data_IF_287728627015
#
_entry.id   IF_287728627015
#
_cell.length_a   1.000
_cell.length_b   1.000
_cell.length_c   1.000
_cell.angle_alpha   90.00
_cell.angle_beta   90.00
_cell.angle_gamma   90.00
#
_symmetry.space_group_name_H-M   'P 1'
#
loop_
_entity.id
_entity.type
_entity.pdbx_description
1 polymer ?
#
# COMPACT_ATOMS: atom_id res chain seq x y z
N UNK A 1 -52.73 -53.22 -37.72
CA UNK A 1 -53.41 -52.31 -38.16
C UNK A 1 -52.43 -51.07 -37.28
N UNK A 2 -51.23 -50.71 -38.09
CA UNK A 2 -51.57 -49.78 -39.29
C UNK A 2 -51.11 -48.60 -38.99
N UNK A 3 -50.03 -48.09 -38.87
CA UNK A 3 -49.49 -46.75 -40.00
C UNK A 3 -50.55 -45.82 -40.13
N UNK A 4 -49.99 -44.23 -39.75
CA UNK A 4 -49.38 -43.42 -40.43
C UNK A 4 -49.42 -41.98 -40.20
N UNK A 5 -48.30 -41.25 -39.99
CA UNK A 5 -47.83 -40.30 -40.44
C UNK A 5 -49.19 -38.63 -40.06
N UNK A 6 -48.19 -38.10 -39.42
CA UNK A 6 -49.26 -36.55 -39.81
C UNK A 6 -48.37 -35.34 -39.00
N UNK A 7 -47.34 -34.85 -39.56
CA UNK A 7 -46.62 -33.65 -39.50
C UNK A 7 -47.68 -32.31 -39.36
N UNK A 8 -47.55 -31.69 -38.32
CA UNK A 8 -47.72 -30.23 -37.89
C UNK A 8 -48.20 -29.34 -36.39
N UNK A 9 -46.78 -28.62 -36.18
CA UNK A 9 -46.48 -28.14 -35.40
C UNK A 9 -48.00 -27.33 -34.36
N UNK A 10 -47.66 -26.94 -33.22
CA UNK A 10 -48.34 -25.58 -32.84
C UNK A 10 -46.88 -24.68 -31.92
N UNK A 11 -46.44 -23.81 -31.86
CA UNK A 11 -45.73 -22.63 -31.39
C UNK A 11 -45.65 -22.79 -29.81
N UNK A 12 -44.70 -22.94 -29.12
CA UNK A 12 -44.26 -22.75 -27.77
C UNK A 12 -43.42 -21.48 -27.48
N UNK A 13 -43.31 -20.29 -27.31
CA UNK A 13 -42.76 -19.13 -27.15
C UNK A 13 -41.57 -19.83 -26.13
N UNK A 14 -40.32 -19.26 -26.78
CA UNK A 14 -39.27 -19.34 -25.84
C UNK A 14 -39.30 -18.03 -25.37
N UNK A 15 -39.71 -18.46 -23.67
CA UNK A 15 -39.80 -17.47 -22.89
C UNK A 15 -38.06 -16.58 -22.77
N UNK A 16 -38.17 -15.75 -22.65
CA UNK A 16 -36.58 -15.18 -22.79
C UNK A 16 -36.73 -15.03 -21.44
N UNK A 17 -36.21 -16.00 -20.54
CA UNK A 17 -35.75 -15.90 -19.21
C UNK A 17 -34.78 -14.34 -19.11
N UNK A 18 -34.91 -13.11 -18.64
CA UNK A 18 -34.09 -12.20 -18.39
C UNK A 18 -32.62 -12.63 -17.57
N UNK A 19 -31.61 -12.49 -18.16
CA UNK A 19 -30.31 -12.46 -17.13
C UNK A 19 -30.27 -11.37 -15.92
N UNK A 20 -31.14 -10.98 -15.62
CA UNK A 20 -31.65 -9.52 -14.93
C UNK A 20 -31.40 -10.15 -13.31
N UNK A 21 -31.27 -10.92 -13.09
CA UNK A 21 -31.73 -11.48 -11.24
C UNK A 21 -30.27 -11.58 -10.75
N UNK A 22 -29.15 -11.48 -11.84
CA UNK A 22 -27.83 -12.22 -10.83
C UNK A 22 -26.99 -10.53 -10.55
N UNK A 23 -27.34 -9.72 -11.73
CA UNK A 23 -26.79 -8.45 -11.57
C UNK A 23 -27.01 -7.27 -10.33
N UNK A 24 -28.42 -7.66 -10.14
CA UNK A 24 -29.12 -7.07 -9.05
C UNK A 24 -28.96 -7.87 -7.40
N UNK A 25 -28.83 -8.65 -7.29
CA UNK A 25 -27.52 -9.66 -6.43
C UNK A 25 -26.32 -8.94 -6.19
N UNK A 26 -25.59 -8.99 -7.45
CA UNK A 26 -24.46 -8.33 -6.79
C UNK A 26 -23.95 -6.69 -6.24
N UNK A 27 -25.49 -6.05 -7.10
CA UNK A 27 -25.39 -4.32 -6.73
C UNK A 27 -25.87 -4.41 -5.19
N UNK A 28 -26.60 -5.63 -4.99
CA UNK A 28 -27.22 -5.38 -3.35
C UNK A 28 -26.50 -6.05 -2.65
N UNK A 29 -25.21 -6.92 -2.81
CA UNK A 29 -24.43 -7.17 -2.05
C UNK A 29 -23.39 -6.01 -1.89
N UNK A 30 -23.16 -5.12 -2.82
CA UNK A 30 -22.43 -4.19 -2.90
C UNK A 30 -22.93 -2.78 -2.16
N UNK A 31 -24.09 -2.79 -1.92
CA UNK A 31 -25.04 -1.61 -1.47
C UNK A 31 -25.03 -1.96 0.47
N UNK A 32 -24.89 -3.61 0.65
CA UNK A 32 -24.65 -3.75 2.11
C UNK A 32 -23.51 -3.12 2.49
N UNK A 33 -22.10 -3.23 1.51
CA UNK A 33 -20.74 -2.47 1.55
C UNK A 33 -21.09 -0.61 1.90
N UNK A 34 -22.42 -0.19 1.63
CA UNK A 34 -22.25 1.65 1.86
C UNK A 34 -21.51 1.48 2.86
N UNK A 35 -20.26 2.75 2.47
CA UNK A 35 -19.04 3.06 3.89
C UNK A 35 -19.71 3.64 4.15
N UNK A 36 -19.60 3.96 5.68
CA UNK A 36 -19.95 5.07 6.63
C UNK A 36 -19.41 6.65 5.87
N UNK A 37 -20.75 6.95 5.67
CA UNK A 37 -20.46 8.66 4.91
C UNK A 37 -19.57 9.26 5.78
N UNK A 38 -18.57 9.19 4.80
CA UNK A 38 -16.93 10.17 5.21
C UNK A 38 -17.46 11.42 6.13
N UNK A 39 -16.97 11.42 7.04
CA UNK A 39 -16.36 12.67 7.78
C UNK A 39 -15.17 13.21 6.92
N UNK A 40 -14.96 14.06 6.13
CA UNK A 40 -13.56 14.34 5.90
C UNK A 40 -12.81 14.22 7.05
N UNK A 41 -11.77 13.33 6.70
CA UNK A 41 -10.66 13.69 7.51
C UNK A 41 -10.20 15.01 8.76
N UNK A 42 -10.78 15.34 9.75
CA UNK A 42 -10.29 16.57 10.90
C UNK A 42 -8.70 16.86 10.60
N UNK A 43 -7.80 15.57 10.14
CA UNK A 43 -6.32 15.48 10.26
C UNK A 43 -5.87 15.81 8.62
N UNK A 44 -4.95 16.73 8.33
CA UNK A 44 -4.30 16.85 6.57
C UNK A 44 -2.65 17.00 7.27
N UNK A 45 -2.24 15.35 7.48
CA UNK A 45 -0.84 14.96 8.05
C UNK A 45 -0.45 14.27 6.57
N UNK A 46 0.23 14.86 6.05
CA UNK A 46 0.99 14.64 4.54
C UNK A 46 2.60 13.34 5.05
N UNK A 47 2.82 12.96 4.08
CA UNK A 47 4.07 12.90 3.93
C UNK A 47 5.18 13.89 3.66
N UNK A 48 4.64 14.68 2.98
CA UNK A 48 5.28 15.94 2.53
C UNK A 48 6.08 16.71 3.15
N UNK A 49 6.09 16.19 4.29
CA UNK A 49 6.60 17.14 5.37
C UNK A 49 8.37 17.95 4.87
N UNK A 50 8.42 19.04 5.48
CA UNK A 50 9.59 20.10 5.14
C UNK A 50 10.92 19.56 5.59
N UNK A 51 11.72 19.33 4.77
CA UNK A 51 13.13 18.71 4.32
C UNK A 51 13.94 19.93 4.46
N UNK A 52 15.03 19.78 5.19
CA UNK A 52 15.25 18.85 6.68
C UNK A 52 14.25 18.93 7.73
N UNK A 53 13.94 18.45 8.54
CA UNK A 53 13.14 18.05 9.25
C UNK A 53 13.52 19.26 10.41
N UNK A 54 12.79 20.41 10.72
CA UNK A 54 13.50 21.24 11.58
C UNK A 54 13.80 20.77 12.88
N UNK A 55 14.88 21.30 13.84
CA UNK A 55 15.65 20.66 14.76
C UNK A 55 14.84 20.72 16.41
N UNK A 56 14.18 21.78 16.14
CA UNK A 56 13.44 22.30 17.24
C UNK A 56 12.08 21.07 17.22
N UNK A 57 11.48 20.73 16.14
CA UNK A 57 10.08 19.57 16.03
C UNK A 57 10.88 18.41 16.41
N UNK A 58 12.16 17.98 15.95
CA UNK A 58 12.39 16.77 15.80
C UNK A 58 12.77 16.51 17.47
N UNK A 59 13.72 17.65 18.16
CA UNK A 59 13.87 17.42 19.70
C UNK A 59 12.53 17.29 20.93
N UNK A 60 11.39 18.13 20.44
CA UNK A 60 10.17 17.87 20.86
C UNK A 60 9.58 16.34 20.65
N UNK A 61 9.58 15.89 19.49
CA UNK A 61 9.35 14.40 19.18
C UNK A 61 9.80 13.43 20.04
N UNK A 62 11.28 13.70 19.97
CA UNK A 62 12.54 12.85 20.90
C UNK A 62 11.90 13.01 22.72
N UNK A 63 12.23 14.28 22.90
CA UNK A 63 12.12 14.47 24.63
C UNK A 63 10.57 13.90 24.57
N UNK A 64 9.72 14.03 23.54
CA UNK A 64 8.17 13.46 24.01
C UNK A 64 7.88 12.06 24.29
N UNK A 65 8.89 10.99 23.43
CA UNK A 65 8.76 10.16 23.50
C UNK A 65 9.71 9.76 25.03
N UNK A 66 10.83 10.03 25.00
CA UNK A 66 11.56 9.86 26.22
C UNK A 66 10.39 10.19 27.55
N UNK A 67 9.93 11.30 27.66
CA UNK A 67 9.30 11.79 28.81
C UNK A 67 7.71 10.46 29.07
N UNK A 68 7.08 10.09 28.27
CA UNK A 68 6.30 9.14 27.94
C UNK A 68 6.26 7.71 27.88
N UNK A 69 7.87 7.40 28.11
CA UNK A 69 8.14 5.78 27.97
C UNK A 69 7.10 5.19 29.03
N UNK A 70 6.94 3.83 28.31
CA UNK A 70 5.62 2.65 28.82
C UNK A 70 4.68 3.11 29.08
N UNK A 71 4.30 4.26 28.76
CA UNK A 71 2.87 4.51 29.12
C UNK A 71 1.78 5.38 28.21
N UNK A 72 0.64 5.23 27.82
CA UNK A 72 -0.13 6.27 27.28
C UNK A 72 0.34 7.70 26.90
N UNK A 73 0.09 8.15 25.97
CA UNK A 73 0.22 9.90 26.35
C UNK A 73 -0.84 10.47 26.72
N UNK A 74 -0.85 11.54 27.62
CA UNK A 74 -1.37 12.72 28.36
C UNK A 74 -1.69 13.30 27.23
N UNK A 75 -3.07 13.93 27.27
CA UNK A 75 -4.09 14.89 26.85
C UNK A 75 -3.11 16.17 25.76
N UNK A 76 -2.39 16.58 26.67
CA UNK A 76 -1.39 17.85 26.34
C UNK A 76 0.01 17.26 25.12
N UNK A 77 0.33 16.41 26.13
CA UNK A 77 0.93 15.20 25.18
C UNK A 77 0.69 14.61 23.43
N UNK A 78 -0.47 14.22 23.64
CA UNK A 78 -1.16 13.81 22.53
C UNK A 78 -1.36 15.03 21.30
N UNK A 79 -1.74 15.77 21.78
CA UNK A 79 -1.87 17.48 21.61
C UNK A 79 -0.75 17.97 20.68
N UNK A 80 0.18 18.36 21.89
CA UNK A 80 1.61 18.61 21.45
C UNK A 80 2.27 17.74 20.25
N UNK A 81 1.86 16.00 20.17
CA UNK A 81 2.39 15.34 19.13
C UNK A 81 1.45 15.67 17.63
N UNK A 82 0.58 15.61 17.51
CA UNK A 82 -0.62 16.11 16.75
C UNK A 82 0.08 17.59 16.26
N UNK A 83 0.79 18.05 16.41
CA UNK A 83 0.69 19.52 16.10
C UNK A 83 1.92 19.63 15.33
N UNK A 84 3.16 18.56 16.44
CA UNK A 84 4.02 18.84 15.50
C UNK A 84 3.60 17.88 13.69
N UNK A 85 3.37 17.11 13.91
CA UNK A 85 2.59 16.22 12.64
C UNK A 85 1.55 16.87 12.15
N UNK A 86 1.01 17.83 12.15
CA UNK A 86 0.85 18.80 11.37
C UNK A 86 1.27 19.88 10.51
N UNK A 87 2.01 19.94 11.25
CA UNK A 87 2.84 21.23 10.74
C UNK A 87 4.11 20.84 9.67
N UNK A 88 4.58 19.51 10.60
CA UNK A 88 5.76 18.96 9.16
C UNK A 88 5.64 17.59 8.56
N UNK A 89 4.29 17.14 9.15
CA UNK A 89 4.15 15.61 8.20
C UNK A 89 5.08 14.55 9.08
N UNK A 90 4.86 13.34 8.68
CA UNK A 90 5.16 12.60 9.44
C UNK A 90 6.46 11.99 8.86
N UNK A 91 7.87 12.08 9.76
CA UNK A 91 9.04 11.56 9.60
C UNK A 91 9.83 10.98 8.45
N UNK A 92 9.97 10.97 7.69
CA UNK A 92 10.66 10.12 6.92
C UNK A 92 12.01 9.78 6.64
N UNK A 93 12.74 8.95 5.84
CA UNK A 93 14.26 8.59 5.87
C UNK A 93 14.80 10.17 5.13
N UNK A 94 14.54 10.18 4.52
CA UNK A 94 14.99 11.34 3.78
C UNK A 94 14.71 12.38 4.53
N UNK A 95 13.56 13.14 5.06
CA UNK A 95 13.39 14.38 6.03
C UNK A 95 14.39 14.27 7.67
N UNK A 96 14.09 13.09 7.74
CA UNK A 96 14.69 13.28 9.44
C UNK A 96 15.37 11.72 9.89
N UNK A 97 15.92 11.03 8.95
CA UNK A 97 16.37 9.67 9.24
C UNK A 97 15.68 8.05 10.16
N UNK A 98 15.92 7.39 10.35
CA UNK A 98 15.16 6.19 10.97
C UNK A 98 15.00 6.26 12.53
N UNK A 99 15.69 6.96 13.44
CA UNK A 99 15.30 7.33 14.68
C UNK A 99 14.16 8.01 14.86
N UNK A 100 13.50 9.38 14.32
CA UNK A 100 12.34 10.19 14.25
C UNK A 100 11.34 9.09 13.89
N UNK A 101 11.18 8.19 13.13
CA UNK A 101 10.62 7.56 12.76
C UNK A 101 10.18 6.31 13.60
N UNK A 102 11.00 5.90 14.25
CA UNK A 102 10.66 4.96 15.41
C UNK A 102 10.41 5.68 16.32
N UNK A 103 10.78 7.05 17.02
CA UNK A 103 10.36 7.64 18.00
C UNK A 103 8.80 7.89 17.61
N UNK A 104 8.87 8.31 16.54
CA UNK A 104 6.89 8.70 16.06
C UNK A 104 6.05 7.78 16.32
N UNK A 105 6.56 6.34 15.33
CA UNK A 105 5.85 5.27 15.46
C UNK A 105 5.41 4.83 17.21
N UNK A 106 6.37 4.94 18.35
CA UNK A 106 6.15 4.95 19.55
C UNK A 106 5.37 5.62 20.28
N UNK A 107 5.42 6.87 20.09
CA UNK A 107 4.43 7.68 20.21
C UNK A 107 3.15 7.42 19.32
N UNK A 108 2.76 7.42 18.24
CA UNK A 108 1.78 6.74 17.84
C UNK A 108 0.58 5.39 18.52
N UNK A 109 1.55 4.58 18.84
CA UNK A 109 1.36 3.16 19.58
C UNK A 109 0.53 3.60 20.81
N UNK A 110 1.06 4.68 21.41
CA UNK A 110 0.95 5.44 22.79
C UNK A 110 -0.02 6.53 23.02
N UNK A 111 -0.92 6.88 21.65
CA UNK A 111 -2.03 7.89 21.35
C UNK A 111 -3.48 7.61 21.58
N UNK A 112 -3.55 6.22 21.97
CA UNK A 112 -4.85 5.78 22.53
C UNK A 112 -6.24 6.19 22.73
N UNK A 113 -5.78 7.13 23.72
CA UNK A 113 -6.11 8.48 23.75
C UNK A 113 -7.60 8.86 22.93
N UNK A 114 -6.96 9.22 21.58
CA UNK A 114 -7.56 9.09 20.14
C UNK A 114 -7.38 8.21 19.09
N UNK A 115 -8.57 6.62 19.49
CA UNK A 115 -8.64 5.96 18.10
C UNK A 115 -8.62 6.73 16.88
N UNK A 116 -9.32 7.74 16.13
CA UNK A 116 -9.24 8.05 15.38
C UNK A 116 -8.32 8.24 14.71
N UNK A 117 -7.23 9.43 15.20
CA UNK A 117 -5.96 9.66 14.95
C UNK A 117 -4.89 8.41 14.31
N UNK A 118 -5.06 7.43 14.73
CA UNK A 118 -4.45 6.35 15.40
C UNK A 118 -4.86 5.53 13.90
N UNK A 119 -6.03 5.33 13.28
CA UNK A 119 -6.74 4.75 12.66
C UNK A 119 -6.44 5.79 10.78
N UNK A 120 -5.89 7.16 11.17
CA UNK A 120 -5.94 7.52 10.16
C UNK A 120 -4.34 7.82 9.80
N UNK A 121 -3.85 7.90 11.23
CA UNK A 121 -1.79 7.67 11.12
C UNK A 121 -1.84 6.36 10.24
N UNK A 122 -2.03 5.42 10.79
CA UNK A 122 -1.98 4.04 9.80
C UNK A 122 -2.36 3.57 8.40
N UNK A 123 -3.49 4.88 7.78
CA UNK A 123 -3.88 5.24 6.85
C UNK A 123 -2.37 6.05 6.07
N UNK A 124 -1.74 6.73 6.59
CA UNK A 124 -0.33 7.47 6.48
C UNK A 124 0.31 6.20 5.56
N UNK A 125 0.73 6.08 6.78
CA UNK A 125 1.68 4.78 7.38
C UNK A 125 2.02 3.82 5.81
N UNK A 126 0.57 3.16 6.09
CA UNK A 126 0.41 2.30 4.88
C UNK A 126 1.17 2.74 3.29
N UNK A 127 0.91 4.01 2.89
CA UNK A 127 1.35 4.76 2.08
C UNK A 127 3.30 4.41 1.59
N UNK A 128 3.76 4.10 3.13
CA UNK A 128 5.34 4.11 3.09
C UNK A 128 5.70 3.03 3.46
N UNK A 129 4.65 1.69 3.30
CA UNK A 129 5.37 0.20 3.72
C UNK A 129 6.42 -0.66 2.49
N UNK A 130 7.18 -1.02 2.99
CA UNK A 130 8.41 -1.16 1.75
C UNK A 130 9.08 -0.05 0.94
N UNK A 131 9.02 1.33 1.42
CA UNK A 131 10.11 2.11 1.15
C UNK A 131 10.49 2.47 2.71
N UNK A 132 9.91 3.37 3.60
CA UNK A 132 10.66 3.53 4.79
C UNK A 132 10.54 2.45 5.91
N UNK A 133 9.26 2.04 5.71
CA UNK A 133 8.25 1.45 6.65
C UNK A 133 8.59 -0.23 6.58
N UNK A 134 9.39 -0.46 7.49
CA UNK A 134 9.18 -2.21 7.57
C UNK A 134 7.91 -3.20 7.57
N UNK A 135 7.08 -3.59 6.69
CA UNK A 135 5.92 -4.40 6.71
C UNK A 135 5.39 -5.23 7.77
N UNK A 136 6.33 -5.90 8.63
CA UNK A 136 6.05 -7.05 9.52
C UNK A 136 5.60 -5.90 10.58
N UNK A 137 6.80 -4.83 10.64
CA UNK A 137 6.66 -3.82 12.04
C UNK A 137 5.52 -2.88 12.42
N UNK A 138 4.87 -2.79 10.65
CA UNK A 138 3.52 -1.84 10.42
C UNK A 138 2.30 -2.80 10.85
N UNK A 139 2.58 -4.37 9.99
CA UNK A 139 1.30 -4.94 10.66
C UNK A 139 1.46 -5.06 12.08
N UNK A 140 2.58 -4.98 12.58
CA UNK A 140 2.57 -5.52 14.68
C UNK A 140 1.92 -4.10 15.16
N UNK A 141 2.24 -2.87 14.22
CA UNK A 141 1.71 -1.51 15.18
C UNK A 141 0.40 -1.77 15.10
N UNK A 142 -0.20 -2.11 13.79
CA UNK A 142 -1.14 -2.05 13.42
C UNK A 142 -2.01 -3.06 14.49
N UNK A 143 -1.63 -4.12 14.28
CA UNK A 143 -2.37 -5.19 15.35
C UNK A 143 -2.26 -4.49 16.82
N UNK A 144 -1.31 -3.97 17.54
CA UNK A 144 -1.29 -3.60 18.67
C UNK A 144 -2.60 -2.23 18.93
N UNK A 145 -2.40 -1.56 18.05
CA UNK A 145 -3.44 -0.07 18.00
C UNK A 145 -4.54 -0.93 18.10
N UNK A 146 -5.01 -1.88 17.46
CA UNK A 146 -6.48 -2.63 17.06
C UNK A 146 -6.65 -3.23 18.32
N UNK A 147 -5.89 -4.10 19.00
CA UNK A 147 -5.91 -4.69 20.28
C UNK A 147 -6.32 -4.08 21.24
N UNK A 148 -5.86 -2.40 20.99
CA UNK A 148 -5.97 -1.72 22.28
C UNK A 148 -7.41 -1.18 22.24
N UNK A 149 -8.15 -1.03 21.06
CA UNK A 149 -9.26 -1.02 20.69
C UNK A 149 -10.24 -1.52 20.90
N UNK A 150 -10.13 -2.77 20.37
CA UNK A 150 -11.47 -3.67 19.92
C UNK A 150 -11.00 -5.22 20.98
N UNK A 151 -9.81 -5.05 21.15
CA UNK A 151 -9.65 -7.03 21.78
C UNK A 151 -9.22 -7.67 20.58
N UNK A 152 -9.28 -7.26 19.41
CA UNK A 152 -8.58 -7.84 17.95
C UNK A 152 -7.49 -7.79 17.57
N UNK A 153 -7.39 -8.91 16.77
CA UNK A 153 -6.00 -8.30 15.83
C UNK A 153 -6.20 -8.23 14.56
N UNK A 154 -5.47 -7.62 13.63
CA UNK A 154 -5.91 -7.62 11.76
C UNK A 154 -4.68 -8.86 11.30
N UNK A 155 -3.77 -8.77 11.78
CA UNK A 155 -2.34 -9.39 11.03
C UNK A 155 -2.20 -10.83 11.95
N UNK A 156 -2.66 -10.65 12.89
CA UNK A 156 -2.33 -11.88 14.22
C UNK A 156 -0.90 -11.80 14.26
N UNK A 157 -0.31 -11.10 14.41
CA UNK A 157 1.49 -10.88 14.72
C UNK A 157 1.93 -10.46 16.16
N UNK A 158 0.21 -10.33 17.08
CA UNK A 158 0.78 -10.70 18.57
C UNK A 158 0.72 -11.84 19.38
N UNK A 159 1.92 -12.73 19.03
CA UNK A 159 1.86 -13.94 19.34
C UNK A 159 2.03 -14.34 20.86
N UNK A 160 1.30 -15.25 21.61
CA UNK A 160 1.56 -15.68 23.51
C UNK A 160 2.52 -17.01 23.29
N UNK A 161 3.53 -17.47 24.02
CA UNK A 161 3.18 -18.81 24.32
C UNK A 161 2.60 -19.54 25.48
N UNK A 162 1.70 -20.60 24.62
CA UNK A 162 0.95 -21.45 26.35
C UNK A 162 1.42 -23.02 26.06
N UNK A 163 2.20 -23.67 26.72
CA UNK A 163 2.85 -24.55 26.90
C UNK A 163 3.82 -24.87 26.27
N UNK A 164 4.42 -24.56 25.32
CA UNK A 164 5.49 -24.47 24.10
C UNK A 164 4.58 -24.41 22.89
N UNK A 165 3.91 -23.78 23.31
CA UNK A 165 2.63 -23.65 21.84
C UNK A 165 2.67 -22.40 21.26
N UNK A 166 2.60 -21.59 20.52
CA UNK A 166 2.66 -20.41 19.46
C UNK A 166 1.58 -19.85 19.65
N UNK A 167 0.50 -19.20 20.02
CA UNK A 167 -0.82 -18.90 19.56
C UNK A 167 -0.89 -17.21 19.08
N UNK A 168 -1.55 -16.73 18.73
CA UNK A 168 -2.25 -15.16 18.83
C UNK A 168 -2.99 -14.87 20.31
N UNK A 169 -2.93 -13.72 20.53
CA UNK A 169 -3.37 -13.20 21.19
C UNK A 169 -3.05 -11.89 21.31
N UNK A 170 -4.29 -10.84 21.23
CA UNK A 170 -6.01 -11.26 21.03
C UNK A 170 -6.18 -12.46 19.99
N UNK A 171 -7.59 -12.81 19.61
CA UNK A 171 -7.74 -13.11 18.56
C UNK A 171 -7.69 -12.44 17.27
N UNK A 172 -7.51 -13.31 16.07
CA UNK A 172 -7.95 -12.57 14.78
C UNK A 172 -9.13 -12.21 14.60
N UNK A 173 -9.58 -10.60 13.91
CA UNK A 173 -10.88 -10.53 13.61
C UNK A 173 -11.61 -11.43 12.77
N UNK A 174 -10.81 -11.74 11.74
CA UNK A 174 -11.14 -12.36 10.56
C UNK A 174 -10.27 -13.25 9.75
N UNK A 175 -10.54 -14.16 9.91
CA UNK A 175 -9.50 -15.10 9.21
C UNK A 175 -9.05 -15.77 7.59
N UNK A 176 -10.46 -14.81 6.70
CA UNK A 176 -9.83 -14.91 5.45
C UNK A 176 -9.65 -13.43 4.93
N UNK A 177 -9.65 -12.45 6.28
CA UNK A 177 -9.18 -11.26 5.32
C UNK A 177 -7.74 -11.22 5.73
N UNK A 178 -7.04 -12.06 6.70
CA UNK A 178 -5.65 -12.28 7.41
C UNK A 178 -4.82 -12.65 6.37
N UNK A 179 -5.50 -13.84 5.28
CA UNK A 179 -4.33 -14.05 4.35
C UNK A 179 -4.30 -13.03 3.29
N UNK A 180 -5.06 -12.50 2.89
CA UNK A 180 -5.13 -11.36 2.04
C UNK A 180 -4.12 -10.37 2.72
N UNK A 181 -4.47 -10.03 3.86
CA UNK A 181 -3.80 -8.93 3.84
C UNK A 181 -2.14 -9.29 4.76
N UNK A 182 -2.08 -10.65 5.11
CA UNK A 182 -0.65 -11.33 4.92
C UNK A 182 0.29 -11.23 3.80
N UNK A 183 -0.29 -12.01 3.05
CA UNK A 183 0.33 -11.70 1.43
C UNK A 183 0.35 -10.51 0.72
N UNK A 184 -0.42 -9.65 0.96
CA UNK A 184 -0.55 -8.10 0.12
C UNK A 184 1.06 -7.71 1.26
N UNK A 185 1.57 -7.68 2.03
CA UNK A 185 2.36 -7.38 3.10
C UNK A 185 3.78 -8.06 3.08
N UNK A 186 3.81 -9.57 2.12
CA UNK A 186 4.44 -10.42 2.28
C UNK A 186 4.92 -11.16 3.56
N UNK A 187 3.97 -10.91 4.53
CA UNK A 187 4.32 -11.94 5.76
C UNK A 187 3.68 -13.25 5.11
N UNK A 188 4.79 -13.93 5.87
CA UNK A 188 4.36 -15.80 6.01
C UNK A 188 3.27 -16.48 6.17
N UNK A 189 2.54 -16.98 6.15
CA UNK A 189 1.13 -17.29 6.28
C UNK A 189 0.90 -17.47 8.08
N UNK A 190 -0.34 -17.38 8.86
CA UNK A 190 -0.24 -17.16 9.66
C UNK A 190 0.47 -18.64 10.53
N UNK A 191 -0.22 -20.07 9.82
CA UNK A 191 0.33 -21.10 9.93
C UNK A 191 1.43 -21.20 10.16
N UNK A 192 2.34 -21.24 9.02
CA UNK A 192 3.85 -21.00 9.12
C UNK A 192 4.59 -20.18 10.08
N UNK A 193 4.06 -19.00 10.34
CA UNK A 193 4.55 -18.33 11.50
C UNK A 193 4.54 -19.01 13.14
N UNK A 194 3.33 -19.34 13.06
CA UNK A 194 2.90 -20.24 14.50
C UNK A 194 4.20 -21.70 14.50
N UNK A 195 3.85 -22.22 13.41
CA UNK A 195 4.81 -23.66 13.05
C UNK A 195 6.48 -23.14 13.50
N UNK A 196 6.73 -22.08 13.37
CA UNK A 196 8.57 -21.45 13.24
C UNK A 196 8.45 -21.62 14.77
N UNK A 197 7.61 -21.50 15.54
CA UNK A 197 7.67 -20.96 17.38
C UNK A 197 7.41 -19.67 17.74
N UNK A 198 7.24 -18.69 16.37
CA UNK A 198 6.75 -18.00 16.03
C UNK A 198 7.99 -16.64 16.00
N UNK A 199 7.23 -15.44 14.79
CA UNK A 199 8.46 -14.59 14.09
C UNK A 199 8.79 -13.72 15.49
N UNK A 200 10.87 -13.37 16.02
CA UNK A 200 10.82 -12.58 16.60
C UNK A 200 11.12 -11.27 15.72
N UNK A 201 9.58 -10.45 15.75
CA UNK A 201 9.48 -9.32 14.87
C UNK A 201 10.97 -8.15 15.79
N UNK A 202 11.62 -7.42 14.47
CA UNK A 202 12.59 -6.42 14.81
C UNK A 202 12.09 -5.34 15.49
N UNK A 203 12.51 -4.88 16.34
CA UNK A 203 11.70 -3.52 17.06
C UNK A 203 11.99 -2.19 16.29
N UNK A 204 12.58 -2.22 15.40
CA UNK A 204 12.04 -0.85 14.46
C UNK A 204 11.04 -0.98 13.63
N UNK A 205 10.55 0.38 13.53
CA UNK A 205 9.63 0.22 12.15
C UNK A 205 10.59 0.86 10.95
N UNK A 206 11.31 1.84 11.01
CA UNK A 206 11.95 2.06 10.05
C UNK A 206 13.03 1.13 9.02
N UNK A 207 12.74 1.31 7.90
CA UNK A 207 14.16 0.56 6.87
C UNK A 207 14.78 1.32 6.01
N UNK A 208 15.51 2.06 5.62
CA UNK A 208 16.03 2.37 4.74
C UNK A 208 15.39 2.26 3.52
N UNK A 209 14.94 2.97 2.37
CA UNK A 209 14.32 3.31 1.56
C UNK A 209 14.32 2.16 0.43
N UNK A 210 13.98 1.39 -0.24
CA UNK A 210 14.51 0.40 -1.23
C UNK A 210 14.75 1.33 -2.07
N UNK A 211 16.08 1.17 -2.74
CA UNK A 211 16.60 1.49 -3.88
C UNK A 211 15.73 0.23 -5.18
N UNK A 212 14.50 0.72 -5.80
CA UNK A 212 14.10 0.73 -6.91
C UNK A 212 14.75 0.58 -7.38
N UNK A 213 15.69 -0.67 -7.85
CA UNK A 213 16.34 -0.93 -8.98
C UNK A 213 15.38 -1.96 -10.16
N UNK A 214 14.96 -1.56 -11.31
CA UNK A 214 13.94 -1.95 -12.00
C UNK A 214 14.84 -2.65 -13.21
N UNK A 215 16.55 -3.50 -13.36
CA UNK A 215 17.25 -3.39 -14.55
C UNK A 215 16.61 -3.70 -15.15
N UNK A 216 15.70 -4.91 -15.38
CA UNK A 216 14.68 -5.07 -16.20
C UNK A 216 13.85 -4.14 -17.60
N UNK A 217 13.12 -3.27 -16.44
CA UNK A 217 12.49 -2.44 -16.84
C UNK A 217 13.81 -0.82 -17.40
N UNK A 218 14.94 -0.85 -17.12
CA UNK A 218 15.73 0.01 -17.11
C UNK A 218 16.23 -0.44 -18.67
N UNK A 219 16.43 -1.87 -18.48
CA UNK A 219 17.04 -2.30 -20.01
C UNK A 219 16.37 -2.33 -20.96
N UNK A 220 15.11 -2.49 -20.80
CA UNK A 220 14.08 -2.58 -21.75
C UNK A 220 13.49 -1.33 -22.41
N UNK A 221 13.62 0.08 -21.30
CA UNK A 221 13.20 1.28 -21.53
C UNK A 221 14.80 1.32 -22.63
N UNK A 222 15.87 1.10 -22.59
CA UNK A 222 17.08 1.10 -22.87
C UNK A 222 17.09 0.64 -24.32
N UNK A 223 16.78 -0.38 -24.46
CA UNK A 223 16.34 -1.40 -25.91
C UNK A 223 15.60 -0.57 -26.73
N UNK A 224 14.52 0.29 -25.78
CA UNK A 224 13.25 0.69 -26.86
C UNK A 224 13.86 2.44 -27.37
N UNK A 225 15.12 2.82 -26.51
CA UNK A 225 15.05 4.22 -26.64
C UNK A 225 16.03 4.35 -28.01
N UNK A 226 17.41 3.31 -27.71
CA UNK A 226 18.73 2.98 -28.72
C UNK A 226 18.41 3.08 -30.28
N UNK A 227 17.10 2.49 -30.54
CA UNK A 227 17.54 2.72 -31.57
C UNK A 227 16.88 4.24 -32.51
N UNK A 228 16.19 4.93 -31.82
CA UNK A 228 15.78 5.93 -32.54
C UNK A 228 16.50 7.07 -31.53
N UNK A 229 17.35 6.85 -30.98
CA UNK A 229 18.00 7.80 -31.08
C UNK A 229 19.86 7.95 -31.90
N UNK A 230 20.14 6.92 -32.19
CA UNK A 230 20.91 6.33 -33.09
C UNK A 230 19.84 6.61 -34.85
N UNK A 231 19.27 6.92 -35.32
CA UNK A 231 18.65 7.40 -36.55
C UNK A 231 18.64 8.63 -36.13
N UNK A 232 18.18 9.41 -35.04
CA UNK A 232 18.31 10.88 -34.97
C UNK A 232 19.58 10.99 -35.02
N UNK A 233 20.57 10.59 -34.14
CA UNK A 233 22.19 11.16 -34.43
C UNK A 233 22.74 10.58 -35.57
N UNK A 234 21.95 9.68 -36.45
CA UNK A 234 22.98 9.10 -37.92
C UNK A 234 22.05 10.42 -38.69
N UNK A 235 20.63 11.20 -38.96
CA UNK A 235 20.14 12.22 -39.30
C UNK A 235 20.52 13.27 -39.18
N UNK A 236 21.05 13.56 -37.92
CA UNK A 236 22.05 15.22 -37.54
C UNK A 236 23.16 15.11 -38.48
N UNK A 237 23.78 13.63 -38.33
CA UNK A 237 25.05 13.64 -39.03
C UNK A 237 24.81 13.49 -40.69
N UNK A 238 23.79 13.44 -41.43
CA UNK A 238 23.48 13.40 -42.84
C UNK A 238 23.24 14.98 -43.09
N UNK A 239 22.62 15.33 -42.25
CA UNK A 239 22.43 17.04 -42.36
C UNK A 239 24.05 17.41 -42.55
N UNK A 240 24.35 17.94 -41.53
CA UNK A 240 25.75 18.26 -41.34
C UNK A 240 26.75 17.40 -42.77
N UNK A 241 26.60 16.88 -43.44
CA UNK A 241 27.33 16.34 -44.32
C UNK A 241 26.68 16.73 -45.62
N UNK A 242 25.14 17.19 -45.90
CA UNK A 242 24.86 17.85 -46.70
C UNK A 242 24.07 16.82 -48.05
N UNK A 243 24.37 15.50 -47.52
CA UNK A 243 23.42 14.51 -47.74
C UNK A 243 22.24 13.99 -48.60
N UNK A 244 21.40 15.07 -49.28
CA UNK A 244 20.13 15.25 -49.22
C UNK A 244 19.36 13.65 -49.39
N UNK A 245 19.83 12.80 -50.28
CA UNK A 245 19.10 11.58 -50.47
C UNK A 245 19.25 10.73 -48.85
N UNK A 246 20.13 10.61 -48.37
CA UNK A 246 20.41 10.09 -47.08
C UNK A 246 19.44 10.64 -46.12
N UNK A 247 19.20 11.94 -46.05
CA UNK A 247 18.54 12.85 -44.91
C UNK A 247 17.09 12.85 -44.97
N UNK A 248 16.39 12.44 -46.36
CA UNK A 248 15.09 12.06 -46.87
C UNK A 248 14.76 10.57 -46.26
N UNK A 249 15.58 9.42 -46.67
CA UNK A 249 15.10 8.26 -46.19
C UNK A 249 15.43 8.08 -44.77
N UNK A 250 16.40 8.79 -43.45
CA UNK A 250 16.54 8.69 -42.24
C UNK A 250 15.23 9.29 -41.73
N UNK A 251 14.88 10.11 -42.37
CA UNK A 251 13.19 10.75 -41.76
C UNK A 251 11.92 9.84 -41.69
N UNK A 252 12.23 9.54 -42.83
CA UNK A 252 10.93 8.19 -43.59
C UNK A 252 10.73 6.97 -42.28
N UNK A 253 12.25 6.86 -42.19
CA UNK A 253 12.54 5.46 -41.16
C UNK A 253 11.93 6.26 -39.66
N UNK A 254 12.29 7.58 -38.97
CA UNK A 254 11.99 7.86 -37.58
C UNK A 254 10.62 7.40 -38.26
N UNK A 255 10.08 8.36 -39.01
CA UNK A 255 8.55 8.60 -39.04
C UNK A 255 7.51 7.40 -39.18
N UNK A 256 8.30 6.18 -39.90
CA UNK A 256 7.68 4.77 -39.60
C UNK A 256 8.05 3.91 -37.92
N UNK A 257 9.57 4.36 -37.05
CA UNK A 257 9.26 4.26 -36.03
C UNK A 257 8.61 4.77 -34.85
N UNK A 258 8.46 5.90 -34.77
CA UNK A 258 7.07 6.54 -34.46
C UNK A 258 5.88 6.58 -34.48
N UNK A 259 5.20 5.72 -35.60
CA UNK A 259 4.45 4.74 -36.01
C UNK A 259 3.87 3.81 -35.13
N UNK A 260 4.94 3.43 -34.85
CA UNK A 260 5.10 1.85 -34.52
C UNK A 260 4.91 1.66 -32.88
N UNK A 261 5.76 3.08 -31.90
CA UNK A 261 5.86 3.23 -30.88
C UNK A 261 4.61 3.63 -29.89
N UNK A 262 3.20 3.65 -30.78
CA UNK A 262 1.78 3.88 -29.94
C UNK A 262 1.14 2.95 -30.14
#
# INVERSE_FOLDING_TARGET
>A
MEDHNGVRTPCTMISLGRPFSRLASVLALLLAFAPFCMEASTFDIGLDGKSPYPEHSRDQILELQRNSDGRMLLRDELDAFKAVLVEQGWPTYRTSGPALIDAAAKLLERSGLDCEFQKYMLRVLDQQVGDDIRPAIYARLADRIHASHNSSQLYGTLQQRLDDVATVDPPVASLGSLLFFRDFYGLPSLEEDLASGGIDYEVTLSQPPATYTWPDIRTLLGELIQPDQSLRAALSAARSKGVSAKVELLKEEIAASDREGL
#
